data_IF_658273073667
#
_entry.id   IF_658273073667
#
_cell.length_a   1.000
_cell.length_b   1.000
_cell.length_c   1.000
_cell.angle_alpha   90.00
_cell.angle_beta   90.00
_cell.angle_gamma   90.00
#
_symmetry.space_group_name_H-M   'P 1'
#
loop_
_entity.id
_entity.type
_entity.pdbx_description
1 polymer ?
#
# COMPACT_ATOMS: atom_id res chain seq x y z
N UNK A 1 4.09 -9.91 -21.53
CA UNK A 1 2.89 -8.64 -21.87
C UNK A 1 2.91 -8.70 -20.31
N UNK A 2 2.66 -7.65 -19.24
CA UNK A 2 1.80 -7.79 -18.24
C UNK A 2 0.83 -7.59 -18.40
N UNK A 3 -0.26 -8.33 -17.64
CA UNK A 3 -1.71 -8.20 -17.82
C UNK A 3 -2.33 -7.68 -16.27
N UNK A 4 -2.74 -6.87 -17.04
CA UNK A 4 -3.62 -5.58 -16.17
C UNK A 4 -4.35 -6.11 -15.36
N UNK A 5 -4.96 -7.18 -16.35
CA UNK A 5 -6.22 -7.69 -15.50
C UNK A 5 -5.97 -8.35 -13.94
N UNK A 6 -4.85 -9.21 -14.12
CA UNK A 6 -4.34 -9.76 -13.12
C UNK A 6 -4.41 -8.79 -11.48
N UNK A 7 -3.59 -7.90 -12.52
CA UNK A 7 -2.85 -6.75 -11.09
C UNK A 7 -4.24 -6.48 -10.47
N UNK A 8 -5.12 -6.24 -11.58
CA UNK A 8 -6.38 -5.34 -10.79
C UNK A 8 -7.32 -6.50 -10.17
N UNK A 9 -7.32 -7.83 -10.59
CA UNK A 9 -7.90 -8.73 -9.98
C UNK A 9 -6.97 -9.63 -8.40
N UNK A 10 -5.70 -9.11 -8.42
CA UNK A 10 -4.98 -8.94 -7.19
C UNK A 10 -5.36 -8.27 -6.58
N UNK A 11 -5.43 -7.12 -6.45
CA UNK A 11 -5.90 -6.06 -5.88
C UNK A 11 -7.36 -6.35 -5.59
N UNK A 12 -8.14 -6.12 -6.08
CA UNK A 12 -9.86 -6.34 -5.40
C UNK A 12 -9.91 -7.60 -4.71
N UNK A 13 -9.13 -9.00 -4.96
CA UNK A 13 -8.96 -9.60 -4.05
C UNK A 13 -8.55 -9.83 -2.75
N UNK A 14 -7.41 -8.52 -2.37
CA UNK A 14 -6.81 -8.15 -1.23
C UNK A 14 -7.30 -7.52 -0.64
N UNK A 15 -8.25 -6.51 -1.24
CA UNK A 15 -9.25 -5.43 -0.78
C UNK A 15 -10.40 -6.19 -0.18
N UNK A 16 -10.97 -7.07 -1.08
CA UNK A 16 -12.03 -8.13 -0.09
C UNK A 16 -11.76 -8.80 0.79
N UNK A 17 -10.57 -9.26 1.09
CA UNK A 17 -9.92 -10.22 2.08
C UNK A 17 -9.42 -9.47 3.03
N UNK A 18 -9.22 -7.81 3.25
CA UNK A 18 -9.13 -6.95 4.05
C UNK A 18 -10.58 -6.91 4.51
N UNK A 19 -11.17 -6.52 4.15
CA UNK A 19 -12.68 -6.03 4.23
C UNK A 19 -13.48 -7.14 5.16
N UNK A 20 -13.35 -8.85 4.70
CA UNK A 20 -13.74 -9.58 5.48
C UNK A 20 -13.19 -9.68 6.80
N UNK A 21 -11.57 -9.51 6.77
CA UNK A 21 -10.80 -9.68 7.94
C UNK A 21 -11.21 -8.74 8.93
N UNK A 22 -11.60 -7.04 9.03
CA UNK A 22 -11.85 -6.51 9.44
C UNK A 22 -13.19 -6.65 10.01
N UNK A 23 -14.24 -6.91 9.21
CA UNK A 23 -15.71 -7.36 9.56
C UNK A 23 -15.08 -8.46 10.20
N UNK A 24 -14.53 -9.24 10.41
CA UNK A 24 -14.67 -10.63 11.18
C UNK A 24 -14.52 -10.56 12.55
N UNK A 25 -13.42 -9.26 12.51
CA UNK A 25 -12.43 -8.61 13.96
C UNK A 25 -13.64 -8.02 14.58
N UNK A 26 -14.41 -7.07 14.02
CA UNK A 26 -15.49 -6.31 14.69
C UNK A 26 -16.73 -7.26 14.95
N UNK A 27 -17.22 -8.08 14.39
CA UNK A 27 -18.00 -9.16 14.61
C UNK A 27 -17.97 -9.58 15.43
N UNK A 28 -16.34 -10.57 15.80
CA UNK A 28 -16.10 -11.05 16.84
C UNK A 28 -15.71 -10.64 18.60
N UNK A 29 -15.46 -9.16 17.98
CA UNK A 29 -15.18 -8.43 19.43
C UNK A 29 -16.49 -7.68 19.66
N UNK A 30 -17.13 -6.85 18.65
CA UNK A 30 -18.30 -6.02 19.10
C UNK A 30 -19.41 -6.67 19.28
N UNK A 31 -19.91 -7.94 18.04
CA UNK A 31 -21.11 -8.30 18.08
C UNK A 31 -21.41 -9.09 19.09
N UNK A 32 -20.14 -9.86 19.37
CA UNK A 32 -19.58 -10.97 20.53
C UNK A 32 -20.20 -10.46 22.12
N UNK A 33 -19.50 -9.20 22.08
CA UNK A 33 -19.74 -8.70 23.29
C UNK A 33 -21.17 -7.87 23.94
N UNK A 34 -21.42 -7.40 22.96
CA UNK A 34 -22.90 -6.34 22.98
C UNK A 34 -23.94 -6.27 21.86
N UNK A 35 -24.65 -7.32 20.94
CA UNK A 35 -25.44 -6.73 20.29
C UNK A 35 -26.39 -5.70 19.95
N UNK A 36 -26.81 -5.51 21.21
CA UNK A 36 -27.35 -4.06 20.99
C UNK A 36 -26.17 -2.67 19.98
N UNK A 37 -25.15 -2.93 20.77
CA UNK A 37 -23.87 -1.62 20.15
C UNK A 37 -24.02 -1.88 19.17
N UNK A 38 -24.05 -3.50 18.33
CA UNK A 38 -23.35 -3.72 16.73
C UNK A 38 -24.47 -2.44 15.84
N UNK A 39 -26.05 -2.11 16.35
CA UNK A 39 -27.24 -1.89 16.01
C UNK A 39 -26.90 -0.14 15.53
N UNK A 40 -26.22 0.31 16.76
CA UNK A 40 -26.13 1.45 16.95
C UNK A 40 -24.79 2.38 16.11
N UNK A 41 -23.88 1.41 16.19
CA UNK A 41 -22.23 1.64 16.03
C UNK A 41 -21.70 0.93 14.69
N UNK A 42 -22.72 0.06 14.11
CA UNK A 42 -22.59 -0.56 13.05
C UNK A 42 -22.02 0.31 11.56
N UNK A 43 -22.82 1.59 11.69
CA UNK A 43 -22.73 2.51 10.56
C UNK A 43 -21.16 3.13 10.47
N UNK A 44 -21.03 3.74 11.84
CA UNK A 44 -19.62 4.25 11.90
C UNK A 44 -18.04 3.95 12.02
N UNK A 45 -18.61 2.09 12.33
CA UNK A 45 -17.45 1.06 12.67
C UNK A 45 -16.94 0.43 11.02
N UNK A 46 -18.59 0.53 10.07
CA UNK A 46 -18.03 0.53 8.76
C UNK A 46 -17.41 1.19 8.28
N UNK A 47 -17.61 2.63 8.26
CA UNK A 47 -16.53 3.75 8.14
C UNK A 47 -15.08 3.39 8.32
N UNK A 48 -15.43 3.45 9.95
CA UNK A 48 -13.66 3.10 9.58
C UNK A 48 -13.11 1.88 9.21
N UNK A 49 -13.95 1.25 9.47
CA UNK A 49 -13.55 0.01 8.64
C UNK A 49 -12.51 0.18 7.52
N UNK A 50 -13.70 0.41 6.25
CA UNK A 50 -13.59 0.89 4.75
C UNK A 50 -11.93 2.22 4.64
N UNK A 51 -12.15 2.92 6.17
CA UNK A 51 -11.03 3.93 6.02
C UNK A 51 -9.43 3.27 6.17
N UNK A 52 -9.68 2.29 7.11
CA UNK A 52 -8.41 1.68 7.69
C UNK A 52 -8.13 0.71 6.07
N UNK A 53 -9.21 0.13 5.71
CA UNK A 53 -8.82 -0.79 4.77
C UNK A 53 -7.84 0.47 3.97
N UNK A 54 -8.32 1.29 3.33
CA UNK A 54 -8.19 2.67 2.44
C UNK A 54 -6.16 2.98 2.88
N UNK A 55 -6.38 3.30 4.39
CA UNK A 55 -5.03 3.74 4.80
C UNK A 55 -3.79 2.12 4.76
N UNK A 56 -4.59 1.44 4.59
CA UNK A 56 -3.32 0.28 4.57
C UNK A 56 -2.83 0.14 3.14
N UNK A 57 -3.41 0.29 2.18
CA UNK A 57 -3.17 0.30 0.58
C UNK A 57 -2.22 1.21 0.23
N UNK A 58 -2.85 2.51 0.67
CA UNK A 58 -1.84 4.11 0.54
C UNK A 58 -0.97 3.96 1.37
N UNK A 59 -0.67 3.26 2.64
CA UNK A 59 0.68 3.22 3.25
C UNK A 59 1.54 2.11 2.62
N UNK A 60 1.03 0.78 1.83
CA UNK A 60 1.67 -0.02 0.52
C UNK A 60 2.24 0.65 -0.22
N UNK A 61 1.76 1.55 -0.98
CA UNK A 61 1.57 2.32 -2.30
C UNK A 61 3.26 3.21 -1.78
N UNK A 62 2.38 3.95 -0.84
CA UNK A 62 4.14 4.79 -0.18
C UNK A 62 5.29 4.40 0.20
N UNK A 63 5.40 3.31 0.37
CA UNK A 63 6.45 2.44 0.54
C UNK A 63 7.23 2.13 -0.29
N UNK A 64 6.31 1.27 -1.26
CA UNK A 64 6.68 0.65 -2.53
C UNK A 64 7.55 1.75 -3.33
N UNK A 65 6.89 3.36 -3.21
CA UNK A 65 7.14 4.62 -3.74
C UNK A 65 8.35 4.75 -3.49
N UNK A 66 8.75 4.88 -1.85
CA UNK A 66 9.76 5.13 -1.27
C UNK A 66 11.21 4.33 -1.46
N UNK A 67 10.72 2.89 -1.77
CA UNK A 67 11.96 2.07 -2.28
C UNK A 67 12.34 2.27 -3.77
N UNK A 68 11.40 2.70 -4.37
CA UNK A 68 12.16 2.95 -6.15
C UNK A 68 12.66 4.18 -5.86
N UNK A 69 12.27 5.12 -4.95
CA UNK A 69 12.76 6.31 -5.07
C UNK A 69 14.41 6.45 -4.92
N UNK A 70 15.01 4.81 -3.47
CA UNK A 70 15.94 4.98 -3.40
C UNK A 70 16.51 3.83 -4.64
N UNK A 71 16.13 3.52 -5.20
CA UNK A 71 16.93 2.36 -6.54
C UNK A 71 17.27 3.85 -6.92
N UNK A 72 16.44 4.86 -8.12
CA UNK A 72 16.22 5.59 -8.93
C UNK A 72 17.48 6.44 -8.55
N UNK A 73 17.83 6.91 -6.97
CA UNK A 73 18.57 7.86 -6.55
C UNK A 73 19.80 6.89 -6.36
N UNK A 74 20.39 5.55 -6.27
CA UNK A 74 21.48 5.18 -6.17
C UNK A 74 21.42 4.71 -8.28
N UNK A 75 21.05 4.65 -9.34
CA UNK A 75 20.97 4.45 -10.62
C UNK A 75 21.16 6.04 -10.85
N UNK A 76 21.16 7.04 -10.64
CA UNK A 76 21.39 8.05 -10.94
C UNK A 76 22.88 8.73 -10.13
N UNK A 77 23.09 8.47 -8.95
CA UNK A 77 24.69 8.39 -8.69
C UNK A 77 25.25 7.53 -9.26
N UNK A 78 25.31 6.61 -9.76
CA UNK A 78 26.12 5.46 -9.92
C UNK A 78 26.37 5.96 -11.85
N UNK A 79 25.25 6.32 -12.36
CA UNK A 79 25.30 6.91 -13.72
C UNK A 79 25.74 8.11 -13.65
N UNK A 80 26.11 9.37 -12.97
CA UNK A 80 27.10 10.43 -12.70
C UNK A 80 28.40 10.07 -12.99
N UNK A 81 28.17 9.29 -11.61
CA UNK A 81 29.59 8.67 -11.56
C UNK A 81 30.75 7.92 -12.62
N UNK A 82 29.59 7.09 -13.66
CA UNK A 82 30.46 6.49 -14.75
C UNK A 82 30.77 7.88 -15.99
N UNK A 83 29.70 8.82 -15.91
CA UNK A 83 30.11 9.92 -16.73
C UNK A 83 31.56 10.61 -16.24
N UNK A 84 31.72 10.74 -14.92
CA UNK A 84 32.84 11.84 -14.33
C UNK A 84 33.73 11.41 -14.57
N UNK A 85 33.89 9.44 -14.38
CA UNK A 85 35.09 8.79 -14.73
C UNK A 85 35.53 8.92 -16.43
N UNK A 86 34.29 9.00 -16.71
CA UNK A 86 34.53 8.32 -18.47
C UNK A 86 34.89 9.98 -19.26
N UNK A 87 35.42 11.30 -18.55
CA UNK A 87 35.62 12.33 -18.82
C UNK A 87 37.44 12.00 -18.68
N UNK A 88 37.97 12.25 -19.86
CA UNK A 88 38.92 12.27 -19.41
C UNK A 88 39.65 13.24 -19.11
N UNK A 89 41.00 13.83 -17.98
CA UNK A 89 41.18 14.99 -17.52
C UNK A 89 41.58 15.91 -18.71
N UNK A 90 40.90 16.96 -18.46
CA UNK A 90 40.63 18.55 -19.24
C UNK A 90 42.57 19.30 -19.50
N UNK A 91 42.66 18.54 -20.15
CA UNK A 91 44.42 18.38 -20.94
C UNK A 91 44.23 20.22 -21.36
N UNK A 92 44.74 21.36 -20.65
CA UNK A 92 44.45 22.56 -20.95
C UNK A 92 45.43 22.48 -22.47
#
# INVERSE_FOLDING_TARGET
MIDWSVVGELVARAFRALEDIVSKLLADTLFKAKPELAAQFGGPISLLASLTALYVILTFISAARKAVGIILAIGWVVLIASIALSLPPFSP
#
